data_IF_930608396039
#
_entry.id   IF_930608396039
#
_cell.length_a   1.000
_cell.length_b   1.000
_cell.length_c   1.000
_cell.angle_alpha   90.00
_cell.angle_beta   90.00
_cell.angle_gamma   90.00
#
_symmetry.space_group_name_H-M   'P 1'
#
loop_
_entity.id
_entity.type
_entity.pdbx_description
1 polymer ?
#
# COMPACT_ATOMS: atom_id res chain seq x y z
N UNK A 1 -26.87 25.34 32.00
CA UNK A 1 -25.17 25.47 32.14
C UNK A 1 -25.01 24.16 33.22
N UNK A 2 -25.45 23.45 33.66
CA UNK A 2 -25.70 21.74 34.59
C UNK A 2 -25.51 20.50 33.00
N UNK A 3 -25.99 20.86 31.91
CA UNK A 3 -26.37 20.38 30.77
C UNK A 3 -24.45 19.97 30.38
N UNK A 4 -23.95 21.29 29.78
CA UNK A 4 -22.92 21.56 29.25
C UNK A 4 -21.71 21.13 30.60
N UNK A 5 -21.95 21.24 31.66
CA UNK A 5 -20.82 20.75 32.60
C UNK A 5 -20.66 19.29 32.66
N UNK A 6 -21.55 18.37 32.19
CA UNK A 6 -21.56 16.99 32.81
C UNK A 6 -21.36 15.83 31.41
N UNK A 7 -20.91 16.83 30.33
CA UNK A 7 -20.23 16.14 29.01
C UNK A 7 -18.79 15.63 29.03
N UNK A 8 -18.31 14.67 28.72
CA UNK A 8 -16.85 14.22 28.78
C UNK A 8 -16.23 14.92 27.71
N UNK A 9 -15.33 15.37 28.14
CA UNK A 9 -14.55 16.19 27.34
C UNK A 9 -13.11 15.25 26.73
N UNK A 10 -12.54 15.27 25.54
CA UNK A 10 -11.72 14.65 25.34
C UNK A 10 -10.56 15.62 24.51
N UNK A 11 -9.37 15.05 24.49
CA UNK A 11 -8.24 15.98 23.78
C UNK A 11 -8.44 15.77 22.36
N UNK A 12 -7.95 16.52 21.51
CA UNK A 12 -8.37 16.50 20.65
C UNK A 12 -7.00 16.80 19.55
N UNK A 13 -6.71 15.68 18.69
CA UNK A 13 -4.62 15.99 17.69
C UNK A 13 -5.83 15.46 16.28
N UNK A 14 -4.74 16.01 15.31
CA UNK A 14 -4.66 15.49 13.86
C UNK A 14 -3.14 15.04 13.85
N UNK A 15 -3.16 14.10 12.76
CA UNK A 15 -2.17 13.63 12.21
C UNK A 15 -1.63 14.00 10.57
N UNK A 16 -1.17 13.43 9.73
CA UNK A 16 -0.99 13.02 8.28
C UNK A 16 -0.45 12.11 8.02
N UNK A 17 -1.02 11.17 7.09
CA UNK A 17 -0.03 10.18 6.38
C UNK A 17 0.64 10.98 5.02
N UNK A 18 1.74 11.11 5.19
CA UNK A 18 2.58 11.61 3.99
C UNK A 18 3.42 10.45 3.45
N UNK A 19 3.59 10.46 2.42
CA UNK A 19 4.36 9.30 1.89
C UNK A 19 5.51 9.85 1.00
N UNK A 20 6.71 9.03 0.44
CA UNK A 20 7.12 9.59 -0.96
C UNK A 20 7.20 8.75 -1.99
N UNK A 21 7.69 9.20 -3.20
CA UNK A 21 7.08 8.24 -4.01
C UNK A 21 6.74 6.79 -4.35
N UNK A 22 7.84 5.98 -4.00
CA UNK A 22 7.50 4.37 -3.76
C UNK A 22 7.00 4.00 -2.71
N UNK A 23 6.07 4.91 -1.82
CA UNK A 23 5.47 4.22 -0.60
C UNK A 23 5.53 4.42 0.89
N UNK A 24 6.45 4.87 0.53
CA UNK A 24 7.21 4.66 2.23
C UNK A 24 6.68 5.97 3.46
N UNK A 25 6.57 5.85 4.64
CA UNK A 25 5.41 7.08 5.04
C UNK A 25 6.75 7.33 6.09
N UNK A 26 6.26 8.84 5.78
CA UNK A 26 7.18 9.47 6.64
C UNK A 26 6.71 9.61 7.94
N UNK A 27 7.69 9.03 9.22
CA UNK A 27 7.61 9.65 10.57
C UNK A 27 8.77 10.53 10.89
N UNK A 28 8.38 11.05 11.83
CA UNK A 28 9.60 12.07 12.39
C UNK A 28 9.66 11.67 14.28
N UNK A 29 11.09 11.79 14.48
CA UNK A 29 11.09 11.64 15.86
C UNK A 29 11.52 12.88 16.91
N UNK A 30 10.44 12.65 18.30
CA UNK A 30 10.56 13.42 18.67
C UNK A 30 11.59 13.88 20.49
N UNK A 31 12.00 15.05 20.48
CA UNK A 31 13.44 15.18 21.20
C UNK A 31 12.93 14.79 22.34
N UNK A 32 11.77 15.31 22.79
CA UNK A 32 11.25 15.15 24.51
C UNK A 32 10.84 13.86 24.74
N UNK A 33 11.00 12.71 24.15
CA UNK A 33 10.65 11.53 24.28
C UNK A 33 11.79 10.70 24.79
N UNK A 34 11.92 10.13 26.07
CA UNK A 34 12.77 9.08 26.58
C UNK A 34 13.32 7.44 25.86
N UNK A 35 11.96 7.05 24.99
CA UNK A 35 11.98 5.95 23.93
C UNK A 35 12.01 6.65 23.01
N UNK A 36 12.66 5.41 22.13
CA UNK A 36 13.19 5.56 20.51
C UNK A 36 12.11 5.39 19.69
N UNK A 37 10.54 6.26 20.05
CA UNK A 37 9.32 5.61 19.38
C UNK A 37 9.15 7.43 18.57
N UNK A 38 8.97 6.61 17.45
CA UNK A 38 8.65 7.81 16.17
C UNK A 38 6.58 8.21 16.39
N UNK A 39 6.42 9.32 15.54
CA UNK A 39 5.06 9.75 15.15
C UNK A 39 5.07 10.10 14.28
N UNK A 40 3.97 10.21 13.83
CA UNK A 40 3.30 10.41 12.44
C UNK A 40 3.31 11.89 12.45
N UNK A 41 3.54 12.98 11.58
CA UNK A 41 3.47 14.39 11.50
C UNK A 41 2.56 15.03 12.11
N UNK A 42 2.35 15.69 12.97
CA UNK A 42 0.93 16.46 13.95
C UNK A 42 0.79 16.09 15.10
N UNK A 43 -0.32 16.96 15.71
CA UNK A 43 0.01 17.69 17.14
C UNK A 43 -1.57 17.74 17.68
N UNK A 44 -1.66 18.24 18.61
CA UNK A 44 -2.73 18.47 19.20
C UNK A 44 -3.29 19.90 18.44
N UNK A 45 -4.63 19.80 18.51
CA UNK A 45 -5.16 20.89 18.25
C UNK A 45 -5.61 22.22 19.19
N UNK A 46 -5.48 23.78 18.51
CA UNK A 46 -5.75 24.83 19.94
C UNK A 46 -6.87 24.70 20.03
N UNK A 47 -7.39 25.29 21.47
CA UNK A 47 -8.98 25.97 21.35
C UNK A 47 -9.33 26.33 20.24
N UNK A 48 -10.31 26.01 19.99
CA UNK A 48 -11.06 26.51 18.82
C UNK A 48 -11.25 26.44 17.59
N UNK A 49 -9.76 25.59 17.66
CA UNK A 49 -8.97 24.90 15.92
C UNK A 49 -9.68 23.96 15.66
N UNK A 50 -9.74 24.27 13.82
CA UNK A 50 -10.57 22.80 13.31
C UNK A 50 -9.44 21.92 13.08
N UNK A 51 -9.67 20.22 13.34
CA UNK A 51 -8.37 19.25 13.09
C UNK A 51 -7.66 19.43 11.80
N UNK A 52 -8.17 20.17 10.66
CA UNK A 52 -7.68 20.11 9.44
C UNK A 52 -6.79 21.12 9.28
N UNK A 53 -6.79 22.25 10.29
CA UNK A 53 -5.68 23.35 10.44
C UNK A 53 -4.87 23.38 11.11
N UNK A 54 -5.10 22.43 12.30
CA UNK A 54 -4.27 21.81 13.38
C UNK A 54 -3.04 21.08 12.03
N UNK A 55 -3.71 20.27 11.61
CA UNK A 55 -2.87 19.40 10.86
C UNK A 55 -1.91 19.53 10.25
N UNK A 56 -2.27 21.07 9.38
CA UNK A 56 -1.45 22.06 8.93
C UNK A 56 -0.81 22.34 9.20
N UNK A 57 -0.83 23.18 10.33
CA UNK A 57 -0.11 24.06 11.46
C UNK A 57 1.40 23.27 11.97
N UNK A 58 0.66 22.09 12.57
CA UNK A 58 1.89 21.28 12.78
C UNK A 58 2.96 20.93 12.14
N UNK A 59 2.09 20.53 10.42
CA UNK A 59 3.37 19.92 9.32
C UNK A 59 4.41 21.27 9.02
N UNK A 60 3.67 22.10 8.89
CA UNK A 60 3.93 23.30 8.63
C UNK A 60 5.50 23.79 9.75
N UNK A 61 4.81 23.67 11.21
CA UNK A 61 5.92 24.07 12.38
C UNK A 61 7.44 23.20 12.52
N UNK A 62 6.40 21.56 12.21
CA UNK A 62 7.33 20.33 12.09
C UNK A 62 8.34 20.09 11.00
N UNK A 63 7.91 20.26 9.77
CA UNK A 63 9.04 20.28 8.60
C UNK A 63 9.09 21.42 7.59
N UNK A 64 8.72 22.32 8.00
CA UNK A 64 8.34 23.80 7.19
C UNK A 64 7.56 23.04 5.22
N UNK A 65 6.82 22.28 5.76
CA UNK A 65 5.57 21.94 4.81
C UNK A 65 4.94 22.85 4.51
N UNK A 66 5.38 24.10 4.19
CA UNK A 66 3.79 25.06 3.94
C UNK A 66 2.51 24.63 2.71
N UNK A 67 1.67 25.22 3.07
CA UNK A 67 0.18 24.96 2.29
C UNK A 67 0.10 23.45 1.71
N UNK A 68 -0.21 23.00 2.83
CA UNK A 68 0.04 21.44 2.60
C UNK A 68 -1.82 21.09 2.12
N UNK A 69 -2.20 20.73 0.73
CA UNK A 69 -3.71 19.88 1.27
C UNK A 69 -3.96 18.65 1.37
N UNK A 70 -4.62 18.92 2.14
CA UNK A 70 -5.47 17.52 3.43
C UNK A 70 -6.80 17.40 2.85
N UNK A 71 -6.84 16.60 1.36
CA UNK A 71 -8.10 16.51 0.36
C UNK A 71 -9.29 15.73 1.57
N UNK A 72 -8.70 14.51 2.27
CA UNK A 72 -9.89 13.50 2.86
C UNK A 72 -9.14 13.29 4.39
N UNK A 73 -10.19 12.24 5.32
CA UNK A 73 -9.51 11.83 6.33
C UNK A 73 -9.68 10.47 5.79
N UNK A 74 -8.78 10.07 6.65
CA UNK A 74 -8.45 8.38 6.14
C UNK A 74 -8.56 7.68 7.55
N UNK A 75 -8.87 7.87 8.50
CA UNK A 75 -8.93 6.96 10.22
C UNK A 75 -9.31 8.85 10.90
N UNK A 76 -10.71 8.11 11.20
CA UNK A 76 -10.88 8.80 13.19
C UNK A 76 -10.45 7.43 13.78
N UNK A 77 -10.15 8.21 14.93
CA UNK A 77 -9.25 6.93 16.44
C UNK A 77 -10.03 7.91 17.45
N UNK A 78 -10.96 6.74 18.25
CA UNK A 78 -10.42 7.59 19.64
C UNK A 78 -10.14 6.40 20.67
N UNK A 79 -9.35 7.00 21.38
CA UNK A 79 -8.56 6.53 22.90
C UNK A 79 -9.17 6.55 23.91
N UNK A 80 -9.26 5.72 24.59
CA UNK A 80 -10.00 4.72 25.77
C UNK A 80 -8.81 6.10 26.93
N UNK A 81 -8.89 6.60 27.85
CA UNK A 81 -8.54 7.21 29.34
C UNK A 81 -7.26 6.47 29.57
N UNK A 82 -7.61 4.55 29.80
CA UNK A 82 -6.98 3.74 30.16
C UNK A 82 -6.14 2.89 29.26
N UNK A 83 -5.95 3.71 27.93
CA UNK A 83 -5.47 2.44 27.20
C UNK A 83 -3.77 2.52 27.66
N UNK A 84 -3.36 1.12 27.68
CA UNK A 84 -2.27 1.02 27.96
C UNK A 84 -0.60 1.73 27.62
N UNK A 85 -0.90 2.12 26.25
CA UNK A 85 -0.35 3.15 26.20
C UNK A 85 0.00 4.54 26.31
N UNK A 86 -0.87 4.98 26.88
CA UNK A 86 -0.99 6.56 27.90
C UNK A 86 0.32 5.85 29.03
N UNK A 87 0.80 7.37 28.75
CA UNK A 87 2.27 7.19 30.18
C UNK A 87 1.24 6.81 31.74
N UNK A 88 1.71 6.69 32.30
CA UNK A 88 1.25 6.26 33.68
C UNK A 88 1.57 7.79 34.30
N UNK A 89 -0.19 8.14 35.09
CA UNK A 89 -0.23 9.29 35.85
C UNK A 89 -0.08 10.53 34.92
N UNK A 90 -0.50 10.13 33.78
CA UNK A 90 -0.64 11.31 32.52
C UNK A 90 -2.48 11.30 32.68
N UNK A 91 -3.14 12.77 33.02
CA UNK A 91 -4.09 13.22 32.97
C UNK A 91 -4.62 13.60 31.17
N UNK A 92 -4.90 11.76 30.83
CA UNK A 92 -5.44 11.60 29.61
C UNK A 92 -6.95 11.72 29.54
N UNK A 93 -8.01 12.40 29.39
CA UNK A 93 -9.46 12.20 29.53
C UNK A 93 -10.01 11.67 27.99
N UNK A 94 -9.10 10.84 28.13
CA UNK A 94 -9.57 10.33 26.26
C UNK A 94 -8.95 11.47 25.13
N UNK A 95 -9.38 10.62 24.03
CA UNK A 95 -8.55 11.19 22.53
C UNK A 95 -9.03 11.22 21.28
N UNK A 96 -9.66 11.69 20.63
CA UNK A 96 -10.14 12.02 19.58
C UNK A 96 -8.81 12.34 18.17
N UNK A 97 -8.31 11.29 17.62
CA UNK A 97 -7.40 11.92 16.79
C UNK A 97 -8.05 11.54 14.97
N UNK A 98 -7.59 12.91 13.99
CA UNK A 98 -7.93 12.23 13.19
C UNK A 98 -6.79 12.30 11.99
N UNK A 99 -6.62 11.62 10.88
CA UNK A 99 -5.85 11.64 10.12
C UNK A 99 -6.22 11.59 8.84
N UNK A 100 -5.40 12.88 8.54
CA UNK A 100 -5.40 13.14 7.45
C UNK A 100 -4.79 12.30 5.75
N UNK A 101 -4.89 12.77 4.59
CA UNK A 101 -4.49 12.07 3.88
C UNK A 101 -3.28 13.79 3.28
N UNK A 102 -2.03 13.21 3.90
CA UNK A 102 -0.68 14.11 3.35
C UNK A 102 -0.23 14.53 2.04
N UNK A 103 -0.50 13.23 1.63
CA UNK A 103 -0.50 13.14 -0.22
C UNK A 103 1.22 12.35 -0.24
N UNK A 104 1.59 12.08 -1.51
CA UNK A 104 2.89 12.04 -1.63
C UNK A 104 3.44 13.21 -2.02
N UNK A 105 4.98 13.12 -1.30
CA UNK A 105 6.53 14.18 -1.89
C UNK A 105 7.32 13.74 -2.78
N UNK A 106 7.58 14.37 -3.76
CA UNK A 106 8.73 14.40 -4.50
C UNK A 106 9.90 14.51 -4.18
N UNK A 107 10.89 14.40 -4.67
CA UNK A 107 12.50 13.64 -4.49
C UNK A 107 12.81 15.73 -3.95
N UNK A 108 12.41 16.79 -4.49
CA UNK A 108 12.55 17.96 -4.65
C UNK A 108 11.88 18.45 -3.48
N UNK A 109 10.55 17.95 -3.14
CA UNK A 109 9.66 18.29 -1.70
C UNK A 109 10.15 17.92 -0.38
N UNK A 110 10.97 16.50 -0.53
CA UNK A 110 11.69 15.74 0.11
C UNK A 110 13.05 16.57 0.89
N UNK A 111 14.14 17.01 -0.31
CA UNK A 111 15.06 18.21 -0.15
C UNK A 111 14.62 19.19 0.97
N UNK A 112 13.46 19.99 1.10
CA UNK A 112 13.06 21.09 1.18
C UNK A 112 12.78 20.96 2.41
N UNK A 113 12.61 19.83 2.95
CA UNK A 113 11.52 19.11 4.64
C UNK A 113 13.28 20.24 5.62
N UNK A 114 12.99 21.07 6.06
CA UNK A 114 13.54 21.53 7.77
C UNK A 114 13.09 21.23 8.90
N UNK A 115 13.78 21.17 9.78
CA UNK A 115 13.00 21.14 11.34
C UNK A 115 12.79 22.67 12.02
N UNK A 116 12.95 23.61 11.96
CA UNK A 116 12.91 24.44 12.49
C UNK A 116 13.05 24.51 13.78
N UNK A 117 12.16 23.96 14.58
CA UNK A 117 12.19 23.84 15.50
C UNK A 117 12.95 22.85 16.50
N UNK A 118 12.87 23.52 17.98
CA UNK A 118 13.96 22.06 19.03
C UNK A 118 13.08 20.71 19.02
N UNK A 119 11.47 20.83 18.80
CA UNK A 119 11.34 19.64 19.21
C UNK A 119 11.58 18.05 18.48
N UNK A 120 11.88 18.65 17.47
CA UNK A 120 12.06 17.15 16.69
C UNK A 120 14.13 16.90 16.60
N UNK A 121 14.19 15.86 16.42
CA UNK A 121 15.69 15.76 15.84
C UNK A 121 16.01 15.04 14.54
N UNK A 122 15.38 14.32 13.84
CA UNK A 122 14.91 14.05 12.54
C UNK A 122 13.58 13.70 12.35
N UNK A 123 13.75 13.10 10.71
CA UNK A 123 12.57 12.79 10.09
C UNK A 123 13.61 11.37 9.36
N UNK A 124 12.33 10.57 8.81
CA UNK A 124 12.89 9.81 7.64
C UNK A 124 11.39 8.69 7.53
N UNK A 125 11.56 8.04 6.50
CA UNK A 125 10.68 7.49 5.60
C UNK A 125 11.05 5.91 5.31
N UNK A 126 10.18 5.13 5.96
CA UNK A 126 10.03 3.48 6.31
C UNK A 126 8.69 2.74 5.62
N UNK A 127 9.51 1.44 5.32
CA UNK A 127 8.38 0.48 4.67
C UNK A 127 7.32 0.31 6.02
N UNK A 128 6.22 0.52 5.67
CA UNK A 128 4.98 0.57 6.70
C UNK A 128 5.34 -1.16 8.31
N UNK A 129 5.53 -1.91 7.51
CA UNK A 129 6.25 -3.09 8.58
C UNK A 129 7.37 -2.20 9.62
N UNK A 130 8.19 -1.53 9.28
CA UNK A 130 9.09 -0.80 9.81
C UNK A 130 8.66 0.27 10.72
N UNK A 131 7.66 1.02 9.97
CA UNK A 131 7.00 2.04 10.81
C UNK A 131 6.12 1.66 11.62
N UNK A 132 5.69 0.46 11.34
CA UNK A 132 4.43 -0.34 12.73
C UNK A 132 5.69 -0.26 13.98
N UNK A 133 6.83 -1.19 13.78
CA UNK A 133 7.82 -1.07 14.80
C UNK A 133 8.69 0.20 15.80
N UNK A 134 7.93 1.14 14.75
CA UNK A 134 8.57 2.41 15.44
C UNK A 134 8.33 3.39 16.40
N UNK A 135 6.59 2.90 15.61
CA UNK A 135 5.41 3.84 16.74
C UNK A 135 5.06 2.92 17.44
N UNK A 136 4.18 3.69 18.59
CA UNK A 136 3.31 2.75 19.51
C UNK A 136 2.60 2.19 19.20
N UNK A 137 2.60 0.85 20.02
CA UNK A 137 1.36 -0.36 18.97
C UNK A 137 0.21 0.37 18.68
N UNK A 138 -0.54 1.38 19.33
CA UNK A 138 -1.70 1.97 18.50
C UNK A 138 -2.01 2.80 17.50
N UNK A 139 -0.43 3.64 18.12
CA UNK A 139 -0.05 4.37 16.47
C UNK A 139 0.19 3.48 15.59
N UNK A 140 0.82 2.61 15.42
CA UNK A 140 1.10 1.46 14.52
C UNK A 140 -0.05 0.99 13.68
N UNK A 141 -1.00 0.79 14.63
CA UNK A 141 -2.53 -0.05 14.14
C UNK A 141 -3.45 1.62 13.08
N UNK A 142 -2.90 2.60 13.92
CA UNK A 142 -3.75 3.81 13.19
C UNK A 142 -3.00 4.07 11.88
N UNK A 143 -1.82 4.04 11.85
CA UNK A 143 -1.08 4.47 11.01
C UNK A 143 -1.75 3.33 9.67
N UNK A 144 -1.47 2.29 9.53
CA UNK A 144 -1.77 1.06 8.98
C UNK A 144 -3.10 1.29 8.18
N UNK A 145 -3.90 1.68 8.96
CA UNK A 145 -5.24 1.13 8.63
C UNK A 145 -5.53 2.53 8.20
N UNK A 146 -4.74 3.94 8.25
CA UNK A 146 -5.35 5.16 7.72
C UNK A 146 -4.90 4.91 6.02
N UNK A 147 -3.78 4.47 6.14
CA UNK A 147 -2.69 3.74 4.58
C UNK A 147 -3.09 3.33 3.89
N UNK A 148 -4.07 2.10 4.30
CA UNK A 148 -4.42 0.99 3.68
C UNK A 148 -6.21 1.69 3.13
N UNK A 149 -6.23 2.55 3.94
CA UNK A 149 -7.63 3.72 3.14
C UNK A 149 -7.64 4.40 1.98
N UNK A 150 -6.26 4.98 1.98
CA UNK A 150 -5.78 5.39 1.34
C UNK A 150 -5.39 4.85 0.10
N UNK A 151 -4.93 3.50 0.16
CA UNK A 151 -4.38 2.63 -0.77
C UNK A 151 -5.48 1.80 -1.60
N UNK A 152 -6.66 1.98 -0.65
CA UNK A 152 -7.77 0.92 -1.16
C UNK A 152 -9.06 1.20 -1.48
N UNK A 153 -8.70 2.94 -1.48
CA UNK A 153 -10.21 4.12 -1.79
C UNK A 153 -11.18 3.03 -0.77
N UNK A 154 -11.21 2.85 0.50
CA UNK A 154 -11.58 2.19 1.47
C UNK A 154 -12.74 3.27 2.24
N UNK A 155 -12.73 4.53 2.04
CA UNK A 155 -13.15 5.72 2.81
C UNK A 155 -12.69 6.11 3.82
N UNK A 156 -13.18 6.71 4.87
CA UNK A 156 -12.65 6.91 6.27
C UNK A 156 -12.77 5.24 7.34
N UNK A 157 -11.18 5.41 7.55
CA UNK A 157 -11.01 4.06 8.79
C UNK A 157 -11.96 4.63 10.29
N UNK A 158 -12.71 4.04 10.67
CA UNK A 158 -13.03 4.50 12.40
C UNK A 158 -12.67 2.83 13.08
N UNK A 159 -11.83 3.71 13.97
CA UNK A 159 -10.87 2.91 15.48
C UNK A 159 -11.45 3.29 16.58
N UNK A 160 -11.55 2.28 17.58
CA UNK A 160 -11.54 2.85 18.69
C UNK A 160 -10.40 1.39 19.35
N UNK A 161 -9.29 2.28 20.48
CA UNK A 161 -8.07 2.01 20.95
C UNK A 161 -7.18 1.13 20.01
N UNK A 162 -7.28 1.35 18.54
CA UNK A 162 -6.02 0.96 17.58
C UNK A 162 -7.13 -0.06 16.74
N UNK A 163 -8.74 -0.34 17.15
CA UNK A 163 -9.46 -1.66 16.44
C UNK A 163 -10.33 -1.25 15.83
N UNK A 164 -10.67 -2.06 14.44
CA UNK A 164 -11.48 -1.21 13.58
C UNK A 164 -13.09 -1.66 14.88
N UNK A 165 -13.91 -0.32 14.50
CA UNK A 165 -15.47 -0.49 14.91
C UNK A 165 -16.36 -0.48 14.14
N UNK A 166 -15.98 -0.38 12.64
CA UNK A 166 -17.25 -0.69 11.64
C UNK A 166 -16.29 -1.95 10.87
N UNK A 167 -17.13 -2.15 9.62
CA UNK A 167 -16.61 -3.18 8.81
C UNK A 167 -14.78 -3.01 8.31
N UNK A 168 -14.38 -4.04 8.05
CA UNK A 168 -12.80 -3.96 7.82
C UNK A 168 -12.92 -4.50 6.67
N UNK A 169 -11.90 -3.23 6.30
CA UNK A 169 -11.39 -3.57 4.63
C UNK A 169 -10.84 -4.65 4.50
N UNK A 170 -10.69 -5.36 3.11
CA UNK A 170 -10.19 -6.40 2.55
C UNK A 170 -8.78 -6.44 2.90
N UNK A 171 -7.94 -4.96 2.54
CA UNK A 171 -6.27 -4.96 2.84
C UNK A 171 -6.13 -5.11 4.78
N UNK A 172 -6.60 -4.55 5.43
CA UNK A 172 -6.97 -4.79 6.88
C UNK A 172 -7.35 -6.28 7.51
N UNK A 173 -8.19 -6.99 6.97
CA UNK A 173 -8.41 -8.17 7.58
C UNK A 173 -6.90 -9.30 6.83
N UNK A 174 -6.52 -8.47 5.78
CA UNK A 174 -5.73 -9.55 5.25
C UNK A 174 -4.07 -9.16 5.26
N UNK A 175 -3.88 -8.47 6.75
CA UNK A 175 -2.78 -7.50 7.14
C UNK A 175 -2.25 -7.22 5.95
N UNK A 176 -2.51 -6.65 4.74
CA UNK A 176 -1.29 -6.26 3.19
C UNK A 176 -0.57 -5.19 3.98
N UNK A 177 0.94 -5.49 3.97
CA UNK A 177 1.86 -4.35 3.75
C UNK A 177 2.54 -4.16 1.84
N UNK A 178 2.78 -2.72 1.99
CA UNK A 178 3.80 -2.69 0.61
C UNK A 178 5.11 -2.46 1.33
N UNK A 179 5.92 -3.50 0.23
CA UNK A 179 7.12 -3.47 0.69
C UNK A 179 7.90 -2.93 -0.84
N UNK A 180 9.00 -1.92 -0.85
CA UNK A 180 9.62 -1.71 -2.09
C UNK A 180 10.66 -2.60 -2.19
N UNK A 181 11.09 -2.82 -3.79
CA UNK A 181 11.98 -3.73 -3.99
C UNK A 181 12.67 -2.83 -4.75
N UNK A 182 14.20 -2.48 -4.99
CA UNK A 182 14.76 -1.61 -5.70
C UNK A 182 14.89 -2.33 -7.36
N UNK A 183 14.31 -3.81 -7.14
CA UNK A 183 14.83 -4.48 -8.74
C UNK A 183 13.65 -4.51 -8.93
N UNK A 184 12.76 -4.43 -8.72
CA UNK A 184 11.00 -3.66 -8.87
C UNK A 184 10.78 -2.55 -9.80
N UNK A 185 11.67 -1.42 -9.28
CA UNK A 185 10.95 -0.48 -10.14
C UNK A 185 12.30 0.03 -11.14
N UNK A 186 12.78 -0.88 -11.74
CA UNK A 186 13.48 -1.01 -13.05
C UNK A 186 13.02 -0.26 -13.93
N UNK A 187 13.07 0.37 -14.93
CA UNK A 187 12.50 0.87 -16.25
C UNK A 187 12.13 -0.29 -17.07
N UNK A 188 10.88 -0.29 -17.72
CA UNK A 188 10.50 -1.28 -18.44
C UNK A 188 11.40 -1.25 -19.51
N UNK A 189 11.81 -1.90 -20.25
CA UNK A 189 12.63 -2.06 -21.56
C UNK A 189 11.55 -2.73 -23.05
N UNK A 190 11.24 -1.86 -23.51
CA UNK A 190 10.22 -2.51 -24.61
C UNK A 190 11.20 -3.06 -25.62
N UNK A 191 12.11 -3.17 -26.11
CA UNK A 191 13.11 -3.89 -27.17
C UNK A 191 13.46 -5.26 -26.68
N UNK A 192 13.43 -6.56 -27.66
CA UNK A 192 13.73 -7.66 -27.36
C UNK A 192 15.01 -8.19 -26.49
N UNK A 193 14.43 -9.32 -25.69
CA UNK A 193 15.53 -9.40 -24.39
C UNK A 193 16.48 -10.00 -25.54
N UNK A 194 17.63 -9.45 -24.82
CA UNK A 194 18.98 -9.52 -25.63
C UNK A 194 19.61 -11.45 -25.95
N UNK A 195 19.70 -12.02 -26.55
CA UNK A 195 19.55 -13.50 -26.78
C UNK A 195 20.44 -14.45 -25.74
N UNK A 196 21.59 -13.92 -25.27
CA UNK A 196 22.21 -14.20 -24.21
C UNK A 196 21.65 -13.78 -22.76
N UNK A 197 20.62 -13.01 -22.47
CA UNK A 197 19.77 -13.07 -21.51
C UNK A 197 18.64 -13.49 -20.75
N UNK A 198 19.00 -15.13 -19.61
CA UNK A 198 17.77 -16.04 -20.02
C UNK A 198 16.63 -15.11 -18.98
N UNK A 199 15.51 -15.59 -20.05
CA UNK A 199 14.09 -15.32 -19.07
C UNK A 199 13.82 -15.91 -17.74
N UNK A 200 13.83 -15.03 -16.53
CA UNK A 200 13.74 -16.36 -15.28
C UNK A 200 12.38 -16.53 -14.99
N UNK A 201 11.60 -14.93 -14.88
CA UNK A 201 10.53 -14.69 -14.70
C UNK A 201 9.01 -14.53 -15.54
N UNK A 202 8.01 -15.02 -15.41
CA UNK A 202 6.71 -13.98 -16.19
C UNK A 202 5.76 -13.41 -15.29
N UNK A 203 5.31 -12.48 -15.00
CA UNK A 203 4.32 -11.46 -14.61
C UNK A 203 3.46 -10.76 -15.65
N UNK A 204 1.52 -10.97 -15.29
CA UNK A 204 1.09 -10.68 -15.84
C UNK A 204 -0.06 -9.35 -15.29
N UNK A 205 -0.77 -7.99 -16.18
CA UNK A 205 -1.73 -7.43 -15.38
C UNK A 205 -2.93 -8.29 -16.55
N UNK A 206 -3.55 -9.16 -14.93
CA UNK A 206 -4.76 -9.87 -15.28
C UNK A 206 -5.45 -8.68 -15.44
N UNK A 207 -6.27 -8.69 -16.06
CA UNK A 207 -7.55 -7.78 -16.81
C UNK A 207 -8.83 -8.57 -16.46
N UNK A 208 -9.76 -7.94 -15.76
CA UNK A 208 -10.88 -8.37 -15.75
C UNK A 208 -11.80 -7.54 -16.78
N UNK A 209 -13.48 -7.63 -17.35
CA UNK A 209 -14.21 -6.86 -17.99
C UNK A 209 -14.46 -5.36 -17.68
N UNK A 210 -13.55 -5.55 -16.35
CA UNK A 210 -14.96 -3.75 -15.92
C UNK A 210 -13.35 -2.75 -15.76
N UNK A 211 -11.77 -3.56 -16.00
CA UNK A 211 -10.75 -2.70 -16.35
C UNK A 211 -10.16 -2.83 -15.12
N UNK A 212 -10.59 -3.45 -13.92
CA UNK A 212 -9.79 -3.89 -13.11
C UNK A 212 -8.70 -4.83 -13.15
N UNK A 213 -7.44 -5.32 -11.64
CA UNK A 213 -6.43 -6.19 -12.22
C UNK A 213 -7.16 -7.06 -10.95
N UNK A 214 -6.17 -8.48 -10.90
CA UNK A 214 -6.20 -9.46 -10.08
C UNK A 214 -5.01 -9.65 -9.82
N UNK A 215 -5.09 -9.47 -8.42
CA UNK A 215 -3.97 -9.09 -7.60
C UNK A 215 -3.33 -10.46 -6.40
N UNK A 216 -2.49 -11.31 -6.38
CA UNK A 216 -2.11 -12.10 -5.30
C UNK A 216 -1.90 -11.36 -3.96
N UNK A 217 -2.10 -12.35 -2.76
CA UNK A 217 -1.15 -11.42 -1.85
C UNK A 217 -0.63 -12.49 -1.04
N UNK A 218 0.09 -12.85 -0.70
CA UNK A 218 1.04 -14.15 -0.13
C UNK A 218 0.64 -13.85 1.59
N UNK A 219 -0.02 -14.58 2.36
CA UNK A 219 -0.23 -14.72 3.25
C UNK A 219 0.99 -15.09 4.55
N UNK A 220 1.86 -14.59 3.91
CA UNK A 220 3.22 -14.91 5.00
C UNK A 220 2.81 -14.28 6.72
N UNK A 221 3.75 -14.58 7.48
CA UNK A 221 3.87 -14.85 8.89
C UNK A 221 3.95 -12.94 9.13
N UNK A 222 4.59 -12.35 8.29
CA UNK A 222 4.99 -10.44 8.25
C UNK A 222 4.06 -10.02 7.80
N UNK A 223 2.60 -10.43 7.83
CA UNK A 223 1.60 -9.72 6.77
C UNK A 223 2.08 -9.99 5.25
N UNK A 224 0.26 -10.37 4.40
CA UNK A 224 0.03 -10.03 3.04
C UNK A 224 1.47 -9.58 2.15
N UNK A 225 1.59 -9.76 1.55
CA UNK A 225 2.33 -8.87 0.39
C UNK A 225 1.85 -9.44 -1.57
N UNK A 226 1.54 -7.65 -1.72
CA UNK A 226 0.81 -8.15 -2.77
C UNK A 226 1.52 -8.24 -3.97
N UNK A 227 1.38 -8.97 -5.00
CA UNK A 227 2.20 -9.38 -6.50
C UNK A 227 1.36 -9.96 -7.66
N UNK A 228 1.67 -9.38 -8.98
CA UNK A 228 0.94 -9.91 -10.19
C UNK A 228 0.78 -11.27 -10.14
N UNK A 229 -0.04 -12.15 -10.51
CA UNK A 229 0.29 -13.33 -10.60
C UNK A 229 0.97 -13.69 -12.06
N UNK A 230 1.84 -14.96 -11.93
CA UNK A 230 2.91 -15.23 -12.07
C UNK A 230 4.38 -15.37 -11.64
N UNK A 231 5.37 -16.18 -12.37
CA UNK A 231 6.23 -16.69 -11.34
C UNK A 231 7.29 -17.48 -12.19
N UNK A 232 8.10 -18.37 -12.06
CA UNK A 232 9.12 -18.46 -12.12
C UNK A 232 9.33 -19.61 -13.47
N UNK A 233 9.78 -19.35 -14.54
CA UNK A 233 9.93 -20.18 -15.74
C UNK A 233 10.77 -21.82 -15.46
N UNK A 234 10.05 -22.67 -15.60
CA UNK A 234 10.54 -23.99 -15.00
C UNK A 234 10.95 -24.90 -16.36
N UNK A 235 11.64 -25.73 -16.26
CA UNK A 235 12.19 -26.65 -17.30
C UNK A 235 11.34 -27.25 -18.35
N UNK A 236 9.92 -27.35 -17.36
CA UNK A 236 9.27 -28.07 -18.29
C UNK A 236 8.06 -27.11 -19.06
N UNK A 237 8.11 -25.44 -19.40
CA UNK A 237 7.53 -25.14 -19.51
C UNK A 237 8.32 -24.29 -21.23
N UNK A 238 7.21 -24.61 -22.32
CA UNK A 238 7.82 -24.30 -23.28
C UNK A 238 7.96 -22.61 -24.14
N UNK A 239 7.15 -22.11 -23.38
CA UNK A 239 7.29 -20.39 -23.92
C UNK A 239 6.79 -19.75 -22.37
N UNK A 240 6.99 -18.73 -22.22
CA UNK A 240 7.09 -17.85 -20.91
C UNK A 240 5.54 -17.03 -21.30
N UNK A 241 4.39 -17.70 -22.13
CA UNK A 241 3.25 -17.61 -21.99
C UNK A 241 2.31 -18.71 -21.34
N UNK A 242 3.12 -19.94 -21.32
CA UNK A 242 3.12 -21.55 -20.73
C UNK A 242 2.82 -21.06 -19.13
N UNK A 243 4.40 -20.43 -18.77
CA UNK A 243 4.58 -20.04 -17.95
C UNK A 243 3.49 -19.60 -16.94
N UNK A 244 2.72 -17.95 -17.58
CA UNK A 244 2.28 -17.56 -17.44
C UNK A 244 0.72 -17.93 -16.91
N UNK A 245 0.27 -18.70 -17.91
CA UNK A 245 -0.81 -19.34 -17.87
C UNK A 245 -0.76 -21.02 -16.49
N UNK A 246 0.20 -21.42 -16.67
CA UNK A 246 0.51 -22.14 -15.23
C UNK A 246 0.64 -21.18 -13.61
N UNK A 247 0.95 -20.81 -13.51
CA UNK A 247 1.05 -19.68 -12.36
C UNK A 247 0.11 -18.93 -12.00
N UNK A 248 -0.49 -18.18 -13.40
CA UNK A 248 -2.47 -17.30 -13.07
C UNK A 248 -3.44 -18.67 -12.53
N UNK A 249 -2.80 -19.98 -12.83
CA UNK A 249 -3.83 -20.54 -12.51
C UNK A 249 -3.19 -21.43 -11.15
N UNK A 250 -2.22 -21.36 -10.76
CA UNK A 250 -1.72 -22.02 -9.34
C UNK A 250 -2.40 -20.95 -8.37
N UNK A 251 -1.94 -19.77 -8.90
CA UNK A 251 -2.03 -19.00 -7.55
C UNK A 251 -3.11 -18.33 -7.17
N UNK A 252 -4.04 -17.76 -8.50
CA UNK A 252 -4.94 -17.24 -8.15
C UNK A 252 -6.34 -17.77 -9.03
N UNK A 253 -6.23 -18.59 -9.61
CA UNK A 253 -7.37 -19.68 -10.21
C UNK A 253 -7.93 -19.20 -11.61
N UNK A 254 -6.98 -18.76 -12.05
CA UNK A 254 -7.72 -17.20 -13.34
C UNK A 254 -7.19 -18.55 -14.54
N UNK A 255 -8.21 -18.81 -15.65
CA UNK A 255 -8.24 -18.99 -16.82
C UNK A 255 -7.97 -17.57 -17.63
N UNK A 256 -7.22 -17.46 -18.38
CA UNK A 256 -6.52 -16.54 -19.11
C UNK A 256 -6.51 -16.13 -20.63
N UNK A 257 -6.50 -15.42 -21.10
CA UNK A 257 -6.49 -15.44 -22.78
C UNK A 257 -6.07 -14.32 -23.43
N UNK A 258 -5.50 -14.50 -24.50
CA UNK A 258 -4.66 -13.45 -25.49
C UNK A 258 -3.87 -12.49 -24.68
N UNK A 259 -2.59 -12.92 -24.39
CA UNK A 259 -1.35 -12.39 -23.33
C UNK A 259 -0.49 -11.75 -24.45
N UNK A 260 -0.25 -10.67 -23.92
CA UNK A 260 0.63 -9.10 -24.53
C UNK A 260 1.39 -9.21 -23.76
N UNK A 261 2.55 -8.94 -24.74
CA UNK A 261 4.09 -8.64 -23.83
C UNK A 261 3.83 -7.26 -24.06
N UNK A 262 3.99 -6.70 -22.93
CA UNK A 262 4.30 -5.09 -22.59
C UNK A 262 5.76 -4.71 -22.77
N UNK A 263 6.71 -5.60 -22.53
CA UNK A 263 8.14 -5.48 -22.30
C UNK A 263 8.54 -6.50 -21.03
N UNK A 264 10.10 -5.86 -20.66
CA UNK A 264 10.65 -6.38 -19.54
C UNK A 264 11.94 -5.99 -18.73
N UNK A 265 11.43 -6.33 -17.32
CA UNK A 265 12.77 -5.70 -16.34
C UNK A 265 13.86 -6.31 -16.32
N UNK A 266 15.17 -5.91 -16.33
CA UNK A 266 16.26 -6.37 -16.00
C UNK A 266 16.35 -6.44 -14.01
N UNK A 267 16.53 -7.78 -14.40
CA UNK A 267 17.64 -7.88 -13.11
C UNK A 267 18.88 -8.22 -12.35
N UNK A 268 19.73 -7.49 -12.31
CA UNK A 268 21.02 -7.31 -12.37
C UNK A 268 21.39 -8.19 -11.38
N UNK A 269 20.96 -8.51 -10.46
CA UNK A 269 21.57 -9.16 -9.28
C UNK A 269 21.22 -10.67 -9.18
N UNK A 270 20.10 -10.86 -10.19
CA UNK A 270 19.62 -12.68 -9.97
C UNK A 270 19.43 -13.16 -8.41
N UNK A 271 19.00 -12.24 -7.25
CA UNK A 271 19.06 -12.36 -6.10
C UNK A 271 18.45 -13.71 -5.43
N UNK A 272 16.85 -13.95 -6.14
CA UNK A 272 16.22 -14.56 -6.45
C UNK A 272 16.12 -16.18 -6.66
N UNK A 273 17.40 -15.94 -7.49
CA UNK A 273 18.39 -17.37 -8.00
C UNK A 273 19.54 -17.58 -7.67
N UNK A 274 20.03 -17.38 -5.94
CA UNK A 274 21.36 -17.73 -5.41
C UNK A 274 22.11 -16.18 -6.03
N UNK A 275 22.28 -15.44 -6.89
CA UNK A 275 22.84 -14.57 -7.63
C UNK A 275 23.44 -15.36 -8.37
N UNK A 276 22.62 -16.11 -9.37
CA UNK A 276 23.29 -16.32 -10.83
C UNK A 276 22.82 -15.52 -11.85
N UNK A 277 23.27 -13.82 -11.48
CA UNK A 277 23.19 -12.96 -12.39
C UNK A 277 22.67 -12.52 -12.92
N UNK A 278 22.66 -11.61 -13.86
CA UNK A 278 21.78 -10.94 -15.01
C UNK A 278 20.39 -11.52 -15.37
N UNK A 279 19.32 -11.25 -15.30
CA UNK A 279 18.07 -12.04 -16.11
C UNK A 279 16.93 -10.73 -16.56
N UNK A 280 16.24 -11.59 -17.43
CA UNK A 280 14.90 -10.95 -17.49
C UNK A 280 13.71 -11.41 -16.52
N UNK A 281 12.83 -10.36 -16.59
CA UNK A 281 11.57 -10.77 -16.15
C UNK A 281 10.97 -10.10 -16.85
N UNK A 282 10.02 -10.62 -17.39
CA UNK A 282 9.22 -10.14 -18.41
C UNK A 282 7.53 -9.89 -18.04
N UNK A 283 6.98 -8.81 -18.78
CA UNK A 283 5.63 -8.26 -18.22
C UNK A 283 4.80 -8.29 -19.37
N UNK A 284 3.77 -8.96 -18.73
CA UNK A 284 2.73 -8.89 -19.76
C UNK A 284 1.45 -8.90 -18.95
N UNK A 285 0.04 -8.18 -20.16
CA UNK A 285 -0.87 -8.13 -19.89
C UNK A 285 -2.10 -9.24 -20.29
N UNK A 286 -2.32 -9.73 -19.59
CA UNK A 286 -3.76 -10.58 -20.04
C UNK A 286 -5.10 -10.10 -19.66
N UNK A 287 -6.14 -10.84 -20.58
CA UNK A 287 -7.80 -11.01 -20.32
C UNK A 287 -7.72 -12.14 -19.58
N UNK A 288 -8.54 -12.19 -18.28
CA UNK A 288 -9.25 -13.08 -17.30
C UNK A 288 -10.19 -13.41 -17.86
N UNK A 289 -10.85 -14.45 -18.36
CA UNK A 289 -12.34 -15.00 -18.52
C UNK A 289 -12.99 -15.62 -17.63
N UNK A 290 -11.81 -16.43 -16.92
CA UNK A 290 -12.57 -17.17 -15.04
C UNK A 290 -11.94 -16.95 -14.45
N UNK A 291 -12.26 -17.04 -13.09
CA UNK A 291 -11.65 -16.60 -11.60
C UNK A 291 -12.91 -17.83 -11.15
N UNK A 292 -11.70 -19.47 -11.33
CA UNK A 292 -12.26 -20.30 -10.29
C UNK A 292 -12.48 -20.08 -8.79
N UNK A 293 -12.81 -21.50 -8.03
CA UNK A 293 -12.71 -21.55 -6.21
C UNK A 293 -11.33 -21.36 -6.01
N UNK A 294 -11.36 -20.64 -4.83
CA UNK A 294 -9.94 -20.54 -4.27
C UNK A 294 -8.87 -22.39 -4.30
N UNK A 295 -7.70 -22.45 -4.12
CA UNK A 295 -6.75 -23.37 -4.03
C UNK A 295 -5.53 -23.29 -3.58
N UNK A 296 -5.25 -24.05 -3.12
CA UNK A 296 -4.04 -24.51 -2.57
C UNK A 296 -2.82 -24.15 -3.42
N UNK A 297 -2.04 -23.29 -3.18
CA UNK A 297 -0.79 -22.73 -4.29
C UNK A 297 0.79 -24.46 -3.93
N UNK A 298 0.96 -25.05 -5.27
CA UNK A 298 1.53 -26.00 -4.63
C UNK A 298 2.88 -25.61 -3.97
N UNK A 299 3.58 -24.54 -3.92
CA UNK A 299 4.65 -24.07 -4.00
C UNK A 299 4.66 -23.79 -2.36
N UNK A 300 3.70 -22.92 -1.49
CA UNK A 300 3.81 -22.38 -0.50
C UNK A 300 2.75 -23.32 0.15
N UNK A 301 1.95 -24.13 -0.71
CA UNK A 301 1.32 -25.12 0.95
C UNK A 301 0.03 -24.09 1.29
N UNK A 302 -0.33 -22.94 0.99
CA UNK A 302 -1.63 -22.05 1.23
C UNK A 302 -2.64 -21.49 0.32
N UNK A 303 -3.62 -21.21 0.42
CA UNK A 303 -4.01 -20.04 -0.77
C UNK A 303 -3.92 -19.03 -0.72
N UNK A 304 -3.34 -18.14 -1.96
CA UNK A 304 -3.50 -16.61 -1.86
C UNK A 304 -4.86 -15.96 -1.48
N UNK A 305 -4.16 -14.67 -1.06
CA UNK A 305 -5.80 -13.59 -1.05
C UNK A 305 -5.55 -12.93 -2.36
N UNK A 306 -6.98 -13.09 -3.19
CA UNK A 306 -6.67 -12.71 -4.68
C UNK A 306 -7.83 -11.28 -3.99
N UNK A 307 -7.21 -10.12 -4.88
CA UNK A 307 -7.74 -8.75 -4.46
C UNK A 307 -7.95 -8.12 -6.28
N UNK A 308 -9.11 -7.52 -6.29
CA UNK A 308 -9.30 -7.05 -7.32
C UNK A 308 -8.76 -5.11 -7.03
N UNK A 309 -8.23 -4.78 -8.08
CA UNK A 309 -7.64 -3.41 -7.86
C UNK A 309 -7.42 -2.54 -9.54
N UNK A 310 -7.41 -1.41 -9.48
CA UNK A 310 -7.68 -0.88 -10.53
C UNK A 310 -6.10 -0.82 -10.84
N UNK A 311 -5.49 -0.40 -12.03
CA UNK A 311 -4.43 -0.45 -12.20
C UNK A 311 -3.05 0.68 -11.70
N UNK A 312 -3.68 1.62 -11.00
CA UNK A 312 -3.52 2.62 -10.52
C UNK A 312 -3.00 1.98 -9.21
N UNK A 313 -4.16 1.56 -7.82
CA UNK A 313 -4.46 0.89 -6.78
C UNK A 313 -2.89 -0.57 -6.80
N UNK A 314 -3.07 -0.98 -8.06
CA UNK A 314 -2.09 -2.13 -8.60
C UNK A 314 -0.71 -1.56 -8.12
N UNK A 315 -0.38 -0.85 -8.81
CA UNK A 315 1.13 0.14 -8.78
C UNK A 315 1.19 0.44 -7.54
N UNK A 316 0.24 1.34 -6.80
CA UNK A 316 0.52 1.73 -5.47
C UNK A 316 1.44 0.75 -4.38
N UNK A 317 -0.19 -0.54 -4.25
CA UNK A 317 0.02 -1.93 -3.43
C UNK A 317 1.84 -2.48 -4.02
N UNK A 318 2.07 -2.68 -5.28
CA UNK A 318 3.08 -3.50 -4.98
C UNK A 318 4.80 -2.63 -5.31
N UNK A 319 4.48 -1.22 -4.56
CA UNK A 319 5.53 -0.87 -4.08
C UNK A 319 6.54 0.13 -5.19
N UNK A 320 6.08 -0.38 -6.29
CA UNK A 320 6.95 0.00 -7.55
C UNK A 320 7.19 1.48 -8.11
N UNK A 321 6.67 2.11 -7.41
CA UNK A 321 6.84 3.42 -7.77
C UNK A 321 6.74 4.40 -8.77
N UNK A 322 7.41 5.39 -9.69
CA UNK A 322 6.87 6.02 -11.04
C UNK A 322 7.00 4.80 -11.90
N UNK A 323 7.99 3.96 -12.31
CA UNK A 323 8.00 3.04 -12.96
C UNK A 323 6.79 2.01 -12.97
N UNK A 324 6.78 1.70 -11.76
CA UNK A 324 5.37 0.87 -11.24
C UNK A 324 3.88 1.63 -12.33
N UNK A 325 3.93 2.79 -11.86
CA UNK A 325 3.05 3.60 -12.31
C UNK A 325 2.80 3.51 -13.74
N UNK A 326 3.72 3.45 -14.86
CA UNK A 326 3.81 3.81 -15.94
C UNK A 326 3.84 2.51 -16.62
N UNK A 327 4.02 1.68 -15.82
CA UNK A 327 3.62 0.21 -16.29
C UNK A 327 2.09 -0.06 -16.29
N UNK A 328 1.61 -0.03 -15.41
CA UNK A 328 -0.01 0.12 -14.69
C UNK A 328 -0.38 0.74 -16.10
N UNK A 329 -0.33 2.34 -16.35
CA UNK A 329 -0.71 3.16 -17.38
C UNK A 329 -0.79 1.97 -18.90
N UNK A 330 0.80 1.96 -18.95
CA UNK A 330 0.66 0.98 -20.30
C UNK A 330 0.14 -0.46 -20.43
N UNK A 331 -0.29 -1.27 -19.45
CA UNK A 331 -1.38 -1.96 -18.99
C UNK A 331 -2.42 -2.20 -19.49
N UNK A 332 -3.02 -0.98 -19.24
CA UNK A 332 -4.08 -0.03 -18.97
C UNK A 332 -4.64 0.47 -20.39
N UNK A 333 -3.75 0.71 -20.85
CA UNK A 333 -3.89 1.45 -22.70
C UNK A 333 -4.35 0.35 -23.47
N UNK A 334 -3.41 -0.49 -22.94
CA UNK A 334 -2.76 -2.37 -24.03
C UNK A 334 -3.94 -2.69 -23.81
N UNK A 335 -4.82 -3.05 -22.95
CA UNK A 335 -6.14 -3.35 -22.31
C UNK A 335 -6.81 -2.95 -23.35
N UNK A 336 -7.39 -1.38 -22.96
CA UNK A 336 -8.69 -0.76 -23.74
C UNK A 336 -8.59 -0.91 -24.79
N UNK A 337 -6.58 -0.54 -25.95
CA UNK A 337 -6.84 -0.93 -27.02
C UNK A 337 -6.89 -2.15 -27.55
N UNK A 338 -6.15 -3.57 -27.18
CA UNK A 338 -6.56 -4.52 -27.81
C UNK A 338 -8.31 -5.34 -27.46
N UNK A 339 -8.71 -5.06 -26.24
CA UNK A 339 -9.77 -5.59 -25.73
C UNK A 339 -11.30 -5.14 -25.79
N UNK A 340 -11.18 -3.48 -26.08
CA UNK A 340 -12.18 -2.96 -25.16
C UNK A 340 -12.24 -2.32 -23.66
N UNK A 341 -11.78 -2.82 -23.29
CA UNK A 341 -12.14 -2.63 -21.99
C UNK A 341 -11.70 -1.19 -21.53
N UNK A 342 -12.95 -0.76 -20.18
CA UNK A 342 -13.05 0.78 -19.54
C UNK A 342 -11.61 1.07 -19.01
N UNK A 343 -11.46 2.08 -19.05
CA UNK A 343 -10.72 2.77 -17.68
C UNK A 343 -11.16 2.43 -16.53
N UNK A 344 -11.31 1.82 -15.51
CA UNK A 344 -11.23 1.27 -14.10
C UNK A 344 -11.12 2.79 -13.56
N UNK A 345 -12.60 2.75 -12.50
CA UNK A 345 -12.08 4.46 -11.91
C UNK A 345 -11.99 3.82 -10.80
N UNK A 346 -11.12 4.71 -9.90
CA UNK A 346 -10.81 4.18 -8.63
C UNK A 346 -12.38 3.94 -7.40
N UNK A 347 -12.05 2.93 -6.68
CA UNK A 347 -12.80 1.98 -6.33
C UNK A 347 -12.68 1.54 -5.33
N UNK A 348 -12.69 1.30 -3.45
CA UNK A 348 -12.36 0.46 -2.61
C UNK A 348 -12.17 -1.12 -3.43
N UNK A 349 -10.82 -1.66 -2.78
CA UNK A 349 -10.18 -2.76 -3.45
C UNK A 349 -11.34 -3.92 -2.93
N UNK A 350 -11.59 -5.02 -3.40
CA UNK A 350 -12.27 -5.83 -3.25
C UNK A 350 -11.90 -7.19 -3.27
N UNK A 351 -11.93 -8.43 -2.69
CA UNK A 351 -11.73 -9.38 -2.35
C UNK A 351 -12.69 -10.57 -2.97
N UNK A 352 -11.69 -11.07 -3.80
CA UNK A 352 -12.47 -12.29 -4.64
C UNK A 352 -13.02 -13.00 -4.08
N UNK A 353 -13.82 -13.55 -3.93
CA UNK A 353 -15.28 -14.74 -3.03
C UNK A 353 -14.13 -15.86 -3.40
N UNK A 354 -14.84 -17.09 -2.35
CA UNK A 354 -13.58 -18.04 -2.49
C UNK A 354 -13.95 -18.70 -3.14
N UNK A 355 -15.34 -19.22 -3.67
CA UNK A 355 -16.12 -20.01 -4.95
C UNK A 355 -16.02 -19.54 -5.69
N UNK A 356 -15.06 -18.16 -6.18
CA UNK A 356 -14.70 -17.27 -7.26
C UNK A 356 -15.52 -16.89 -7.92
N UNK A 357 -15.30 -16.28 -8.97
CA UNK A 357 -16.14 -15.22 -9.74
C UNK A 357 -16.87 -15.50 -11.32
N UNK A 358 -17.94 -15.99 -11.95
CA UNK A 358 -17.80 -15.10 -13.32
C UNK A 358 -18.03 -14.25 -13.31
N UNK A 359 -16.91 -14.15 -14.66
CA UNK A 359 -16.87 -13.18 -15.46
C UNK A 359 -17.67 -12.77 -16.77
N UNK A 360 -18.60 -11.71 -16.65
CA UNK A 360 -20.21 -11.51 -17.81
C UNK A 360 -19.50 -10.38 -18.85
#
# INVERSE_FOLDING_TARGET
MQYAASRHAVWLSAAAIITDQIGRVLLVHPTYREDDRWLLPGGAADPDEHPADACRREIAEELDLQDRALPRVLAVHSLSPHHPDIRPGMPCPGEIRYIFDGGTLTPDQIQRISLPGEELSEFAFFETREAVERLLPVDGQIMLAAYRARLGDAGTAHLADGRHILDVPALDRHDVHVRHRPMWDSPLRRTPVPDQLPVRQTWAWCFIPDGRVVLVADPGPSGALPMLPGGTVEKTDTSPEETLHREAAEEAQLTLTDPVLLGWVLDETGEVYGGAGPNARLRLAARVTDIGPTAIDPATGRPFVRLLATPAQTAALLGWGPPGARQAQLAAETACARWGLPTARPIEIQEVPAEGMRLS
#
